data_IF_592243815944
#
_entry.id   IF_592243815944
#
_cell.length_a   1.000
_cell.length_b   1.000
_cell.length_c   1.000
_cell.angle_alpha   90.00
_cell.angle_beta   90.00
_cell.angle_gamma   90.00
#
_symmetry.space_group_name_H-M   'P 1'
#
loop_
_entity.id
_entity.type
_entity.pdbx_description
1 polymer ?
#
# COMPACT_ATOMS: atom_id res chain seq x y z
N UNK A 1 9.94 24.41 0.96
CA UNK A 1 9.83 22.81 0.37
C UNK A 1 10.64 22.87 -1.01
N UNK A 2 11.44 22.64 -1.60
CA UNK A 2 12.02 22.70 -2.67
C UNK A 2 11.37 21.65 -3.72
N UNK A 3 10.49 21.77 -4.86
CA UNK A 3 9.97 20.81 -5.72
C UNK A 3 11.38 19.91 -5.95
N UNK A 4 11.18 18.58 -5.89
CA UNK A 4 11.98 17.61 -5.85
C UNK A 4 11.94 17.35 -7.62
N UNK A 5 13.20 17.40 -8.07
CA UNK A 5 13.45 16.86 -9.93
C UNK A 5 13.82 15.66 -10.05
N UNK A 6 13.52 14.47 -11.16
CA UNK A 6 13.88 13.50 -11.29
C UNK A 6 15.71 13.31 -12.09
N UNK A 7 16.20 14.32 -11.87
CA UNK A 7 17.77 13.80 -12.54
C UNK A 7 18.20 13.58 -10.75
N UNK A 8 17.40 13.52 -9.77
CA UNK A 8 18.27 13.37 -8.03
C UNK A 8 17.65 11.90 -7.76
N UNK A 9 17.03 11.11 -8.89
CA UNK A 9 16.24 9.70 -8.12
C UNK A 9 17.32 8.58 -8.07
N UNK A 10 17.94 8.28 -6.83
CA UNK A 10 19.23 7.29 -6.79
C UNK A 10 19.34 6.57 -7.68
N UNK A 11 20.20 6.06 -8.55
CA UNK A 11 20.86 5.00 -9.02
C UNK A 11 21.27 4.27 -7.82
N UNK A 12 21.25 2.89 -7.65
CA UNK A 12 21.65 1.73 -7.87
C UNK A 12 20.55 0.66 -7.51
N UNK A 13 20.51 -0.50 -8.43
CA UNK A 13 20.10 -1.81 -8.41
C UNK A 13 18.38 -1.94 -9.09
N UNK A 14 18.06 -0.81 -10.09
CA UNK A 14 17.15 -1.11 -10.96
C UNK A 14 17.17 -2.39 -12.22
N UNK A 15 16.82 -3.15 -11.32
CA UNK A 15 16.25 -4.22 -11.85
C UNK A 15 14.51 -4.04 -12.71
N UNK A 16 14.70 -4.02 -13.78
CA UNK A 16 13.55 -3.95 -14.79
C UNK A 16 12.86 -5.37 -14.40
N UNK A 17 11.35 -4.87 -14.12
CA UNK A 17 10.18 -5.85 -13.99
C UNK A 17 9.33 -5.36 -15.77
N UNK A 18 8.95 -6.62 -16.13
CA UNK A 18 7.91 -6.17 -17.31
C UNK A 18 6.71 -6.42 -16.33
N UNK A 19 5.79 -5.35 -17.51
CA UNK A 19 4.68 -5.25 -16.58
C UNK A 19 3.62 -5.14 -18.01
N UNK A 20 2.11 -5.12 -17.88
CA UNK A 20 1.14 -4.64 -18.90
C UNK A 20 1.80 -2.98 -19.36
N UNK A 21 2.18 -3.23 -20.48
CA UNK A 21 2.23 -2.32 -21.23
C UNK A 21 3.48 -1.23 -21.04
N UNK A 22 4.80 -1.49 -20.51
CA UNK A 22 5.70 -1.09 -19.92
C UNK A 22 6.99 -2.01 -19.03
N UNK A 23 7.51 -1.55 -18.77
CA UNK A 23 8.78 -1.61 -17.49
C UNK A 23 8.31 -1.04 -16.40
N UNK A 24 8.22 -1.90 -15.16
CA UNK A 24 8.67 -1.31 -13.76
C UNK A 24 9.85 -1.30 -13.47
N UNK A 25 10.64 -0.75 -12.11
CA UNK A 25 11.59 -0.91 -11.56
C UNK A 25 11.30 -0.75 -10.10
N UNK A 26 11.75 -0.66 -9.26
CA UNK A 26 12.11 -0.86 -7.52
C UNK A 26 13.13 -0.16 -7.66
N UNK A 27 13.61 0.22 -6.60
CA UNK A 27 14.35 1.21 -6.11
C UNK A 27 14.31 1.50 -4.40
N UNK A 28 15.51 1.14 -3.93
CA UNK A 28 15.76 0.98 -2.56
C UNK A 28 17.18 1.36 -2.11
N UNK A 29 17.37 2.07 -0.60
CA UNK A 29 18.88 1.56 -0.18
C UNK A 29 19.28 0.69 0.06
N UNK A 30 20.74 0.57 -0.29
CA UNK A 30 21.19 -0.79 0.30
C UNK A 30 21.48 -0.64 1.71
N UNK A 31 21.79 0.08 2.22
CA UNK A 31 22.37 1.04 3.68
C UNK A 31 20.75 1.23 4.63
N UNK A 32 19.76 1.16 3.88
CA UNK A 32 18.40 1.01 4.59
C UNK A 32 18.67 0.13 5.55
N UNK A 33 17.30 0.48 6.51
CA UNK A 33 17.19 -0.70 7.11
C UNK A 33 16.53 -1.69 6.60
N UNK A 34 16.50 -3.02 6.94
CA UNK A 34 16.12 -3.99 6.21
C UNK A 34 15.17 -4.83 7.21
N UNK A 35 14.12 -5.66 6.58
CA UNK A 35 13.22 -6.37 7.36
C UNK A 35 13.31 -7.81 7.12
N UNK A 36 12.84 -8.80 7.57
CA UNK A 36 12.69 -10.40 7.56
C UNK A 36 11.44 -10.79 7.88
N UNK A 37 10.91 -11.06 6.56
CA UNK A 37 9.26 -11.87 6.65
C UNK A 37 9.21 -13.25 6.02
N UNK A 38 9.19 -13.86 6.37
CA UNK A 38 9.01 -15.52 6.59
C UNK A 38 10.69 -16.24 5.66
N UNK A 39 11.61 -15.45 6.19
CA UNK A 39 13.06 -15.80 5.71
C UNK A 39 13.55 -15.10 4.62
N UNK A 40 12.71 -14.22 4.09
CA UNK A 40 13.30 -13.25 3.23
C UNK A 40 13.29 -11.60 3.65
N UNK A 41 15.00 -11.42 3.52
CA UNK A 41 15.62 -10.13 3.84
C UNK A 41 15.11 -8.86 2.83
N UNK A 42 14.62 -8.34 3.12
CA UNK A 42 13.72 -7.33 2.19
C UNK A 42 14.21 -5.71 2.62
N UNK A 43 15.03 -4.49 2.23
CA UNK A 43 14.51 -3.38 2.29
C UNK A 43 13.31 -3.15 2.93
N UNK A 44 13.33 -2.45 4.17
CA UNK A 44 11.98 -1.69 4.64
C UNK A 44 10.89 -0.48 3.93
N UNK A 45 12.11 0.04 3.18
CA UNK A 45 11.51 1.42 2.41
C UNK A 45 12.18 1.36 0.69
N UNK A 46 11.21 0.91 0.05
CA UNK A 46 11.68 0.76 -1.47
C UNK A 46 10.38 1.76 -2.29
N UNK A 47 10.63 1.94 -3.73
CA UNK A 47 10.04 2.92 -4.11
C UNK A 47 9.53 2.06 -5.77
N UNK A 48 8.65 1.87 -5.75
CA UNK A 48 8.39 1.41 -7.40
C UNK A 48 8.19 2.48 -8.29
N UNK A 49 8.35 2.10 -9.51
CA UNK A 49 8.16 3.04 -10.60
C UNK A 49 7.53 2.48 -12.21
N UNK A 50 6.95 2.96 -12.22
CA UNK A 50 6.10 2.35 -13.29
C UNK A 50 6.17 3.66 -14.87
N UNK A 51 7.05 2.81 -15.87
CA UNK A 51 7.30 3.65 -17.08
C UNK A 51 6.48 2.93 -18.35
N UNK A 52 5.33 3.14 -18.55
CA UNK A 52 4.70 3.17 -19.83
C UNK A 52 5.13 2.88 -21.25
N UNK A 53 5.12 2.01 -21.76
CA UNK A 53 5.87 1.84 -23.04
C UNK A 53 5.30 3.09 -24.66
N UNK A 54 3.87 3.34 -24.35
CA UNK A 54 3.24 4.72 -24.22
C UNK A 54 3.83 5.74 -23.75
N UNK A 55 4.51 6.70 -24.83
CA UNK A 55 4.61 8.21 -24.83
C UNK A 55 3.89 8.84 -24.03
N UNK A 56 3.12 9.29 -24.68
CA UNK A 56 1.79 9.78 -24.02
C UNK A 56 1.07 9.46 -22.94
N UNK A 57 1.89 8.40 -21.83
CA UNK A 57 1.36 8.20 -20.83
C UNK A 57 2.07 8.36 -19.84
N UNK A 58 1.50 9.18 -18.54
CA UNK A 58 2.73 9.69 -17.69
C UNK A 58 3.39 8.36 -16.75
N UNK A 59 4.13 8.77 -16.24
CA UNK A 59 4.86 7.60 -15.36
C UNK A 59 4.60 8.04 -14.29
N UNK A 60 4.27 6.63 -13.24
CA UNK A 60 3.87 6.15 -12.20
C UNK A 60 4.43 6.32 -10.74
N UNK A 61 4.96 6.32 -9.59
CA UNK A 61 5.76 6.34 -8.57
C UNK A 61 5.13 6.25 -7.31
N UNK A 62 5.26 4.58 -7.03
CA UNK A 62 4.82 4.55 -5.46
C UNK A 62 6.03 4.06 -4.02
N UNK A 63 5.52 4.81 -3.53
CA UNK A 63 6.84 4.58 -2.63
C UNK A 63 6.05 4.12 -1.74
N UNK A 64 7.00 3.07 -0.54
CA UNK A 64 6.49 1.95 -0.20
C UNK A 64 7.20 1.74 1.24
N UNK A 65 6.58 1.14 2.44
CA UNK A 65 7.45 0.66 3.88
C UNK A 65 6.96 -0.27 3.98
N UNK A 66 7.87 -1.22 4.24
CA UNK A 66 7.37 -3.13 4.70
C UNK A 66 7.22 -2.92 6.02
N UNK A 67 6.41 -3.33 6.65
CA UNK A 67 6.14 -3.39 7.97
C UNK A 67 6.70 -4.64 8.51
N UNK A 68 7.09 -4.78 9.77
CA UNK A 68 7.60 -6.67 10.39
C UNK A 68 6.88 -7.54 10.42
N UNK A 69 5.46 -7.16 9.85
CA UNK A 69 4.27 -8.04 9.61
C UNK A 69 4.48 -8.57 8.06
N UNK A 70 5.25 -8.25 7.27
CA UNK A 70 5.61 -8.38 6.04
C UNK A 70 3.80 -8.07 5.02
N UNK A 71 3.48 -6.87 5.75
CA UNK A 71 2.73 -5.99 4.69
C UNK A 71 3.35 -4.86 4.54
N UNK A 72 3.39 -4.54 3.01
CA UNK A 72 3.83 -3.54 2.35
C UNK A 72 2.56 -1.90 2.62
N UNK A 73 2.76 -1.31 3.07
CA UNK A 73 2.52 0.12 3.23
C UNK A 73 2.56 1.23 2.30
N UNK A 74 1.78 1.71 1.46
CA UNK A 74 1.75 2.41 0.35
C UNK A 74 1.62 3.90 1.06
N UNK A 75 2.82 4.63 1.62
CA UNK A 75 2.92 5.73 2.04
C UNK A 75 2.58 7.08 0.46
N UNK A 76 2.79 7.09 -0.48
CA UNK A 76 2.98 8.15 -1.26
C UNK A 76 2.41 7.62 -3.06
N UNK A 77 1.69 7.97 -3.93
CA UNK A 77 1.63 7.99 -5.18
C UNK A 77 1.38 8.98 -5.86
N UNK A 78 3.03 9.20 -6.71
CA UNK A 78 2.76 10.40 -7.40
C UNK A 78 2.68 10.11 -9.06
N UNK A 79 1.93 10.83 -9.74
CA UNK A 79 1.41 10.77 -11.17
C UNK A 79 2.02 11.76 -11.93
N UNK A 80 3.47 11.68 -12.76
CA UNK A 80 4.10 12.14 -13.23
C UNK A 80 3.94 12.67 -15.05
N UNK A 81 3.61 13.73 -15.59
CA UNK A 81 3.54 14.08 -16.49
C UNK A 81 5.43 13.39 -17.38
N UNK A 82 5.33 13.45 -18.77
CA UNK A 82 6.79 12.90 -19.07
C UNK A 82 7.01 14.48 -19.57
N UNK A 83 8.48 14.74 -20.05
CA UNK A 83 8.97 15.75 -20.68
C UNK A 83 8.72 16.23 -22.13
N UNK A 84 8.00 17.38 -22.53
CA UNK A 84 7.91 17.27 -23.97
C UNK A 84 6.04 16.93 -24.18
N UNK A 85 5.53 15.86 -23.42
CA UNK A 85 4.33 15.42 -23.26
C UNK A 85 3.27 16.03 -22.84
N UNK A 86 2.25 15.74 -23.24
CA UNK A 86 0.62 16.15 -22.85
C UNK A 86 0.19 15.91 -21.66
N UNK A 87 -0.65 17.06 -20.68
CA UNK A 87 -0.72 17.51 -19.26
C UNK A 87 -1.43 15.90 -19.01
N UNK A 88 -1.37 15.29 -17.44
CA UNK A 88 -2.16 14.60 -17.17
C UNK A 88 -3.32 14.39 -16.78
N UNK A 89 -4.62 13.66 -17.12
CA UNK A 89 -5.72 13.50 -17.40
C UNK A 89 -6.34 12.77 -16.83
N UNK A 90 -7.40 12.82 -16.13
CA UNK A 90 -8.13 12.20 -14.90
C UNK A 90 -8.20 10.48 -15.26
N UNK A 91 -8.10 9.97 -16.55
CA UNK A 91 -8.51 8.90 -17.25
C UNK A 91 -7.46 7.81 -16.85
N UNK A 92 -5.94 9.04 -16.88
CA UNK A 92 -4.90 8.49 -16.74
C UNK A 92 -4.56 7.81 -15.12
N UNK A 93 -5.17 8.55 -13.99
CA UNK A 93 -5.42 8.20 -12.67
C UNK A 93 -6.07 6.56 -12.31
N UNK A 94 -6.74 6.65 -13.13
CA UNK A 94 -7.60 5.07 -13.96
C UNK A 94 -6.87 4.20 -14.29
N UNK A 95 -5.21 4.22 -14.78
CA UNK A 95 -4.81 3.17 -14.91
C UNK A 95 -4.03 2.72 -13.67
N UNK A 96 -3.55 2.98 -12.89
CA UNK A 96 -3.13 2.42 -11.81
C UNK A 96 -4.67 2.05 -11.29
N UNK A 97 -4.65 0.60 -12.01
CA UNK A 97 -5.99 -0.28 -11.70
C UNK A 97 -6.02 -0.58 -10.15
N UNK A 98 -4.69 -1.10 -9.78
CA UNK A 98 -4.83 -1.47 -8.41
C UNK A 98 -3.41 -1.25 -7.79
N UNK A 99 -3.34 -0.55 -7.08
CA UNK A 99 -1.65 -0.22 -5.94
C UNK A 99 -1.81 -1.53 -5.58
N UNK A 100 -2.56 -2.45 -5.43
CA UNK A 100 -2.35 -3.98 -5.06
C UNK A 100 -1.50 -4.79 -6.19
N UNK A 101 -2.01 -4.48 -7.35
CA UNK A 101 -1.01 -4.87 -8.05
C UNK A 101 0.15 -4.47 -8.12
N UNK A 102 0.87 -2.90 -8.43
CA UNK A 102 1.72 -2.68 -7.68
C UNK A 102 2.84 -2.86 -6.95
N UNK A 103 2.34 -3.10 -5.78
CA UNK A 103 3.04 -3.63 -4.24
C UNK A 103 3.02 -5.49 -5.19
N UNK A 104 2.47 -5.83 -4.99
CA UNK A 104 2.86 -7.07 -5.42
C UNK A 104 4.03 -6.98 -6.84
N UNK A 105 4.09 -6.57 -7.66
CA UNK A 105 5.13 -6.39 -8.50
C UNK A 105 6.72 -6.06 -7.90
N UNK A 106 6.38 -5.17 -6.73
CA UNK A 106 7.13 -4.13 -6.32
C UNK A 106 8.07 -5.71 -5.34
N UNK A 107 7.04 -6.63 -4.59
CA UNK A 107 7.68 -7.34 -3.66
C UNK A 107 7.91 -8.39 -4.02
N UNK A 108 7.80 -8.87 -5.53
CA UNK A 108 8.35 -9.89 -6.03
C UNK A 108 9.67 -10.10 -6.86
N UNK A 109 9.66 -8.17 -7.15
CA UNK A 109 11.03 -8.28 -7.12
C UNK A 109 12.08 -8.07 -6.15
N UNK A 110 11.89 -7.53 -5.00
CA UNK A 110 12.36 -7.55 -3.72
C UNK A 110 12.45 -8.85 -2.80
N UNK A 111 11.37 -9.71 -3.34
CA UNK A 111 11.60 -11.38 -2.82
C UNK A 111 12.84 -11.66 -3.37
N UNK A 112 13.32 -11.99 -4.60
CA UNK A 112 14.22 -12.58 -5.78
C UNK A 112 15.65 -11.53 -5.13
N UNK A 113 15.45 -10.44 -5.11
CA UNK A 113 17.01 -9.76 -4.37
C UNK A 113 17.24 -10.23 -3.11
N UNK A 114 16.59 -10.75 -2.19
CA UNK A 114 16.18 -10.76 -0.77
C UNK A 114 16.88 -12.08 -0.04
N UNK A 115 16.86 -13.32 -0.96
CA UNK A 115 17.02 -14.35 -0.63
C UNK A 115 18.09 -15.21 -0.07
N UNK A 116 19.50 -13.74 0.22
CA UNK A 116 20.70 -14.20 0.23
C UNK A 116 21.27 -13.52 1.79
N UNK A 117 21.16 -14.32 2.67
CA UNK A 117 21.57 -14.52 4.40
C UNK A 117 20.77 -15.72 4.86
N UNK A 118 21.50 -16.59 4.92
CA UNK A 118 23.02 -17.34 5.27
C UNK A 118 23.17 -18.43 5.15
N UNK A 119 24.27 -19.42 4.29
CA UNK A 119 25.38 -20.02 4.77
C UNK A 119 26.42 -19.66 3.47
N UNK A 120 27.78 -19.73 4.33
CA UNK A 120 28.83 -18.96 4.15
C UNK A 120 29.03 -19.94 2.47
N UNK A 121 29.13 -19.27 1.65
CA UNK A 121 30.40 -19.73 0.45
C UNK A 121 29.63 -20.37 -0.89
N UNK A 122 28.00 -19.86 -0.93
CA UNK A 122 27.70 -20.16 -2.23
C UNK A 122 27.57 -19.20 -3.28
N UNK A 123 28.34 -19.71 -4.62
CA UNK A 123 28.43 -19.58 -5.82
C UNK A 123 27.36 -18.94 -6.71
N UNK A 124 27.25 -17.04 -7.02
CA UNK A 124 26.50 -16.31 -7.54
C UNK A 124 25.37 -16.46 -8.88
N UNK A 125 26.47 -18.02 -9.53
CA UNK A 125 26.07 -18.21 -10.91
C UNK A 125 24.96 -19.51 -10.58
N UNK A 126 25.36 -20.30 -9.80
CA UNK A 126 24.12 -21.42 -9.17
C UNK A 126 22.89 -20.67 -8.28
N UNK A 127 23.28 -19.76 -7.86
CA UNK A 127 21.82 -19.23 -7.50
C UNK A 127 20.96 -18.19 -8.14
N UNK A 128 21.27 -17.48 -9.74
CA UNK A 128 20.85 -17.20 -10.52
C UNK A 128 20.36 -18.30 -11.10
N UNK A 129 21.08 -19.34 -11.72
CA UNK A 129 20.44 -20.42 -12.15
C UNK A 129 19.20 -20.82 -11.24
N UNK A 130 18.75 -20.97 -9.78
CA UNK A 130 17.68 -21.28 -8.91
C UNK A 130 16.58 -20.11 -8.66
N UNK A 131 17.17 -19.30 -8.85
CA UNK A 131 16.15 -17.79 -9.12
C UNK A 131 15.29 -18.02 -10.27
N UNK A 132 16.23 -18.46 -11.38
CA UNK A 132 15.07 -18.54 -12.47
C UNK A 132 14.79 -19.99 -12.85
N UNK A 133 15.03 -20.79 -11.60
CA UNK A 133 14.09 -21.99 -11.59
C UNK A 133 12.83 -22.04 -10.31
N UNK A 134 13.11 -20.72 -9.98
CA UNK A 134 11.34 -20.50 -8.79
C UNK A 134 10.04 -20.55 -9.74
N UNK A 135 9.82 -21.44 -8.92
CA UNK A 135 8.68 -21.70 -9.84
C UNK A 135 7.49 -20.94 -9.54
N UNK A 136 6.80 -21.13 -11.01
CA UNK A 136 5.67 -20.18 -11.00
C UNK A 136 4.88 -20.40 -9.64
N UNK A 137 4.53 -21.94 -8.71
CA UNK A 137 3.96 -21.83 -7.81
C UNK A 137 4.53 -21.65 -6.86
N UNK A 138 5.60 -21.30 -6.38
CA UNK A 138 6.57 -20.39 -5.47
C UNK A 138 6.23 -19.04 -5.49
N UNK A 139 6.01 -18.03 -6.60
CA UNK A 139 5.68 -16.78 -6.55
C UNK A 139 3.82 -16.80 -6.32
N UNK A 140 3.10 -17.63 -6.73
CA UNK A 140 1.87 -17.72 -6.63
C UNK A 140 1.25 -17.77 -5.04
N UNK A 141 2.43 -19.23 -4.77
CA UNK A 141 2.01 -19.85 -3.19
C UNK A 141 2.35 -17.62 -2.03
N UNK A 142 3.12 -17.32 -2.28
CA UNK A 142 3.38 -15.75 -2.00
C UNK A 142 2.73 -14.74 -2.42
N UNK A 143 2.14 -15.02 -3.54
CA UNK A 143 1.14 -13.82 -3.76
C UNK A 143 0.28 -14.44 -3.25
N UNK A 144 -0.66 -15.80 -2.84
CA UNK A 144 -1.63 -15.64 -1.99
C UNK A 144 -1.42 -15.47 -0.59
N UNK A 145 -0.37 -15.47 -0.05
CA UNK A 145 0.41 -15.33 1.44
C UNK A 145 0.05 -13.37 1.51
N UNK A 146 0.22 -13.05 0.34
CA UNK A 146 0.13 -11.77 0.69
C UNK A 146 -1.44 -10.95 0.52
N UNK A 147 -1.71 -12.14 -0.06
CA UNK A 147 -3.13 -11.50 -0.05
C UNK A 147 -4.24 -11.95 0.87
N UNK A 148 -3.44 -13.49 1.33
CA UNK A 148 -3.47 -13.22 2.78
C UNK A 148 -3.30 -12.67 4.22
N UNK A 149 -2.25 -11.72 3.97
CA UNK A 149 -2.23 -11.25 5.24
C UNK A 149 -2.68 -9.95 4.75
N UNK A 150 -3.31 -9.60 3.52
CA UNK A 150 -4.06 -8.66 3.50
C UNK A 150 -5.41 -8.55 4.00
N UNK A 151 -5.68 -10.02 3.65
CA UNK A 151 -7.03 -10.21 4.21
C UNK A 151 -7.01 -11.14 5.79
N UNK A 152 -6.15 -10.14 6.51
CA UNK A 152 -6.58 -9.88 7.70
C UNK A 152 -7.51 -9.25 8.06
N UNK A 153 -8.80 -9.43 8.84
CA UNK A 153 -10.19 -8.43 8.64
C UNK A 153 -9.64 -6.71 9.06
N UNK A 154 -9.51 -6.24 7.88
CA UNK A 154 -10.08 -4.40 8.24
C UNK A 154 -10.35 -4.25 9.79
N UNK A 155 -9.32 -4.12 10.35
CA UNK A 155 -9.22 -4.33 12.00
C UNK A 155 -10.95 -3.90 12.45
N UNK A 156 -11.59 -4.90 12.98
CA UNK A 156 -13.21 -4.70 13.02
C UNK A 156 -13.09 -3.56 14.33
N UNK A 157 -13.45 -2.43 13.18
CA UNK A 157 -13.86 -1.64 14.87
C UNK A 157 -14.10 -1.96 15.77
N UNK A 158 -13.75 -1.70 16.90
CA UNK A 158 -13.89 -2.92 18.39
C UNK A 158 -15.19 -2.27 19.07
N UNK A 159 -15.90 -3.04 19.14
CA UNK A 159 -17.20 -3.07 19.74
C UNK A 159 -17.65 -1.60 20.85
N UNK A 160 -15.93 -1.78 21.33
CA UNK A 160 -15.93 -0.57 22.88
C UNK A 160 -15.73 0.48 22.01
N UNK A 161 -15.00 0.53 20.64
CA UNK A 161 -15.33 2.01 19.69
C UNK A 161 -16.36 2.17 19.10
N UNK A 162 -17.17 1.27 18.64
CA UNK A 162 -18.82 1.78 18.39
C UNK A 162 -19.60 2.53 19.43
N UNK A 163 -19.22 1.49 20.59
CA UNK A 163 -20.03 2.06 21.64
C UNK A 163 -19.96 3.40 22.09
N UNK A 164 -18.37 3.61 22.09
CA UNK A 164 -18.25 5.60 22.90
C UNK A 164 -18.90 5.90 21.44
N UNK A 165 -18.41 6.08 20.30
CA UNK A 165 -19.17 6.37 18.95
C UNK A 165 -20.58 6.93 19.74
N UNK A 166 -21.83 5.79 19.93
CA UNK A 166 -22.73 5.44 20.16
C UNK A 166 -23.60 6.70 21.41
N UNK A 167 -22.83 6.43 22.54
CA UNK A 167 -22.26 7.29 23.69
C UNK A 167 -22.65 8.87 23.75
N UNK A 168 -21.56 9.03 21.95
CA UNK A 168 -21.05 10.86 22.40
C UNK A 168 -22.38 11.21 21.24
N UNK A 169 -22.64 10.20 20.04
CA UNK A 169 -24.42 10.94 19.42
C UNK A 169 -25.33 10.96 20.68
N UNK A 170 -25.51 10.08 21.06
CA UNK A 170 -26.58 10.06 21.81
C UNK A 170 -26.49 11.65 22.94
N UNK A 171 -25.36 11.90 23.83
CA UNK A 171 -25.42 13.11 24.53
C UNK A 171 -25.42 14.19 23.18
N UNK A 172 -25.02 14.45 22.06
CA UNK A 172 -25.21 15.63 21.34
C UNK A 172 -26.38 15.52 19.98
N UNK A 173 -27.47 15.07 20.30
CA UNK A 173 -28.46 14.74 19.03
C UNK A 173 -29.30 16.45 19.70
N UNK A 174 -29.34 16.57 20.44
CA UNK A 174 -30.12 17.88 20.68
C UNK A 174 -29.49 19.27 20.01
N UNK A 175 -28.16 19.06 20.08
CA UNK A 175 -27.36 20.13 19.56
C UNK A 175 -27.44 20.66 17.85
N UNK A 176 -28.17 19.38 16.98
CA UNK A 176 -27.53 19.24 15.81
C UNK A 176 -27.52 18.72 14.51
N UNK A 177 -26.12 18.65 15.58
CA UNK A 177 -25.11 18.65 14.81
C UNK A 177 -24.58 17.15 15.57
N UNK A 178 -24.36 15.66 15.43
CA UNK A 178 -24.05 14.91 16.11
C UNK A 178 -22.52 14.54 15.14
N UNK A 179 -22.57 14.35 14.44
CA UNK A 179 -21.03 13.84 13.24
C UNK A 179 -19.91 14.99 13.65
N UNK A 180 -20.42 16.33 13.75
CA UNK A 180 -19.38 17.59 14.10
C UNK A 180 -18.77 17.10 15.71
N UNK A 181 -19.75 16.61 16.63
CA UNK A 181 -19.58 16.29 17.89
C UNK A 181 -18.50 15.07 18.37
N UNK A 182 -18.85 14.23 17.42
CA UNK A 182 -18.34 12.75 17.59
C UNK A 182 -16.94 13.20 16.93
N UNK A 183 -16.88 13.88 15.84
CA UNK A 183 -15.62 14.34 15.38
C UNK A 183 -14.98 14.78 16.36
N UNK A 184 -14.96 15.78 17.07
CA UNK A 184 -14.04 16.55 18.14
C UNK A 184 -13.60 16.43 19.02
N UNK A 185 -14.81 15.29 19.41
CA UNK A 185 -14.42 14.76 20.64
C UNK A 185 -13.15 13.36 20.56
N UNK A 186 -13.45 12.68 19.28
CA UNK A 186 -12.49 11.93 19.35
C UNK A 186 -11.52 12.28 18.19
N UNK A 187 -11.14 13.62 18.04
CA UNK A 187 -10.08 13.85 17.33
C UNK A 187 -9.68 13.21 15.55
N UNK A 188 -10.93 13.35 15.40
CA UNK A 188 -11.35 12.93 13.94
C UNK A 188 -11.86 13.80 13.26
N UNK A 189 -11.78 13.53 11.63
CA UNK A 189 -12.98 14.32 10.75
C UNK A 189 -14.24 13.84 10.84
N UNK A 190 -14.92 15.24 10.57
CA UNK A 190 -16.43 15.12 10.35
C UNK A 190 -16.93 13.57 9.22
N UNK A 191 -16.63 13.31 8.12
CA UNK A 191 -16.33 12.18 7.34
C UNK A 191 -16.14 11.20 7.62
N UNK A 192 -15.23 11.16 8.39
CA UNK A 192 -14.71 9.35 9.48
C UNK A 192 -15.80 9.48 10.21
N UNK A 193 -16.17 10.56 11.05
CA UNK A 193 -17.51 10.32 12.29
C UNK A 193 -18.57 9.86 11.90
N UNK A 194 -19.41 10.30 10.29
CA UNK A 194 -20.10 9.65 9.75
C UNK A 194 -19.98 8.46 9.38
N UNK A 195 -19.04 7.37 9.21
CA UNK A 195 -19.30 6.77 8.91
C UNK A 195 -18.75 5.44 9.97
N UNK A 196 -18.00 5.98 11.11
CA UNK A 196 -18.50 5.21 12.32
C UNK A 196 -19.56 5.63 12.69
N UNK A 197 -20.68 6.70 13.19
CA UNK A 197 -21.69 6.50 13.37
C UNK A 197 -23.01 5.36 12.29
N UNK A 198 -22.80 5.69 11.19
CA UNK A 198 -23.35 4.48 10.57
C UNK A 198 -23.09 2.73 10.67
N UNK A 199 -21.73 2.72 10.82
CA UNK A 199 -21.41 1.39 11.61
C UNK A 199 -21.83 1.24 12.88
N UNK A 200 -21.92 1.95 13.37
CA UNK A 200 -22.17 1.71 14.98
C UNK A 200 -24.20 1.29 15.26
N UNK A 201 -24.99 2.17 14.10
CA UNK A 201 -26.08 1.77 13.58
C UNK A 201 -26.00 0.44 13.06
N UNK A 202 -25.42 0.02 11.93
CA UNK A 202 -25.33 -1.28 11.27
C UNK A 202 -25.09 -2.25 12.15
N UNK A 203 -24.32 -2.24 13.21
CA UNK A 203 -24.10 -3.05 14.40
C UNK A 203 -25.03 -3.14 16.00
N UNK A 204 -26.05 -2.15 15.50
CA UNK A 204 -27.17 -2.67 16.49
C UNK A 204 -26.92 -1.80 17.81
N UNK A 205 -26.14 -0.73 18.02
CA UNK A 205 -25.35 0.11 18.94
C UNK A 205 -26.64 1.17 18.91
N UNK A 206 -27.43 1.33 19.96
CA UNK A 206 -28.25 1.97 20.12
C UNK A 206 -27.97 3.49 20.07
N UNK A 207 -28.46 4.01 18.98
CA UNK A 207 -28.36 5.24 18.65
C UNK A 207 -29.24 6.26 19.32
N UNK A 208 -30.25 5.91 19.52
CA UNK A 208 -31.77 6.31 20.22
C UNK A 208 -32.77 6.88 18.64
N UNK A 209 -32.85 6.16 18.08
CA UNK A 209 -34.07 6.55 16.76
C UNK A 209 -35.38 5.65 17.11
N UNK A 210 -36.24 5.95 16.98
CA UNK A 210 -37.45 5.40 16.86
C UNK A 210 -37.21 4.44 15.94
N UNK A 211 -37.29 3.09 16.39
CA UNK A 211 -37.09 1.70 15.97
C UNK A 211 -38.73 1.60 14.81
N UNK A 212 -38.76 2.35 13.72
CA UNK A 212 -39.68 2.04 12.71
C UNK A 212 -39.98 0.08 12.45
N UNK A 213 -40.75 0.03 13.08
CA UNK A 213 -40.42 -1.84 13.05
C UNK A 213 -41.44 -1.82 11.15
#
# INVERSE_FOLDING_TARGET
MTPFTFEEWPEPAHKPVPVDEGTAYVSYSEEGQKVTVNGLRGPRDFTYVEVPAASHLPRYVVECTLEDSGTPRINSVHVQRRDGERDVLSEDLARLRSLEDVVEVAWIALARQNLYVIQDGTDLDAVEAELNRLSREQVDSLRRQVRGLRKRPRSRVSDEKLEEVARIYRGSRAGGKPAKTVAEQLGMRPSTASWYIKRAEEAGKDLGGPRDG
#
